data_IF_637615597043
#
_entry.id   IF_637615597043
#
_cell.length_a   1.000
_cell.length_b   1.000
_cell.length_c   1.000
_cell.angle_alpha   90.00
_cell.angle_beta   90.00
_cell.angle_gamma   90.00
#
_symmetry.space_group_name_H-M   'P 1'
#
loop_
_entity.id
_entity.type
_entity.pdbx_description
1 polymer ?
#
# COMPACT_ATOMS: atom_id res chain seq x y z
N UNK A 1 -9.00 14.98 -22.89
CA UNK A 1 -8.00 15.59 -23.15
C UNK A 1 -7.32 16.69 -22.28
N UNK A 2 -8.35 17.18 -20.88
CA UNK A 2 -7.63 17.70 -19.95
C UNK A 2 -7.02 16.55 -18.59
N UNK A 3 -7.02 15.38 -18.55
CA UNK A 3 -6.00 15.01 -18.09
C UNK A 3 -4.63 14.27 -17.94
N UNK A 4 -4.16 14.15 -19.25
CA UNK A 4 -3.35 13.43 -19.84
C UNK A 4 -2.19 15.19 -19.09
N UNK A 5 -2.39 15.89 -19.89
CA UNK A 5 -1.70 17.47 -19.65
C UNK A 5 -1.35 17.73 -18.16
N UNK A 6 -2.37 17.34 -16.81
CA UNK A 6 -2.05 17.11 -15.30
C UNK A 6 -1.38 16.57 -15.10
N UNK A 7 -1.38 15.40 -15.68
CA UNK A 7 0.45 13.94 -15.14
C UNK A 7 1.20 14.83 -15.67
N UNK A 8 1.72 15.02 -16.85
CA UNK A 8 2.81 15.50 -17.29
C UNK A 8 3.37 16.48 -16.50
N UNK A 9 2.96 17.97 -16.12
CA UNK A 9 2.96 18.90 -15.04
C UNK A 9 3.46 18.14 -13.69
N UNK A 10 2.56 17.63 -13.11
CA UNK A 10 2.39 17.17 -11.99
C UNK A 10 4.47 16.39 -11.68
N UNK A 11 4.35 15.42 -12.79
CA UNK A 11 5.56 15.15 -13.10
C UNK A 11 6.76 15.55 -13.30
N UNK A 12 6.92 16.70 -13.71
CA UNK A 12 7.76 17.53 -14.27
C UNK A 12 8.16 18.42 -13.23
N UNK A 13 6.87 18.53 -12.42
CA UNK A 13 7.16 19.94 -10.93
C UNK A 13 8.05 19.01 -10.17
N UNK A 14 7.64 17.88 -9.86
CA UNK A 14 7.94 16.40 -8.56
C UNK A 14 9.65 16.32 -8.84
N UNK A 15 10.40 16.13 -9.96
CA UNK A 15 11.10 16.20 -11.18
C UNK A 15 12.24 17.31 -10.98
N UNK A 16 11.54 18.47 -10.75
CA UNK A 16 12.10 19.65 -10.32
C UNK A 16 12.30 20.06 -9.08
N UNK A 17 11.71 19.70 -8.39
CA UNK A 17 11.68 19.72 -6.85
C UNK A 17 12.56 18.51 -5.92
N UNK A 18 12.70 17.37 -6.54
CA UNK A 18 13.53 16.22 -6.20
C UNK A 18 14.98 17.01 -6.56
N UNK A 19 15.18 16.98 -8.04
CA UNK A 19 16.56 17.36 -8.37
C UNK A 19 16.69 18.91 -7.57
N UNK A 20 16.28 19.56 -7.49
CA UNK A 20 16.49 20.88 -6.46
C UNK A 20 17.45 20.49 -5.19
N UNK A 21 16.66 19.61 -3.90
CA UNK A 21 16.86 19.22 -2.96
C UNK A 21 18.16 18.29 -3.08
N UNK A 22 18.62 17.35 -4.20
CA UNK A 22 19.32 16.52 -4.50
C UNK A 22 20.88 17.55 -4.70
N UNK A 23 20.35 18.90 -5.01
CA UNK A 23 21.91 19.30 -5.70
C UNK A 23 21.93 20.55 -4.56
N UNK A 24 23.24 20.81 -4.12
CA UNK A 24 23.31 22.19 -3.64
C UNK A 24 23.21 23.11 -5.03
N UNK A 25 22.88 24.49 -4.73
CA UNK A 25 22.36 25.91 -5.92
C UNK A 25 23.78 26.01 -6.98
N UNK A 26 25.07 24.95 -6.45
CA UNK A 26 26.52 26.09 -6.94
C UNK A 26 27.31 25.21 -7.83
N UNK A 27 26.76 23.75 -8.05
CA UNK A 27 27.26 23.02 -9.26
C UNK A 27 26.61 22.90 -10.79
N UNK A 28 26.76 22.73 -11.23
CA UNK A 28 26.81 22.44 -12.82
C UNK A 28 26.25 20.61 -12.42
N UNK A 29 25.34 20.06 -12.78
CA UNK A 29 24.99 18.81 -12.53
C UNK A 29 24.83 18.24 -14.00
N UNK A 30 25.72 17.28 -13.86
CA UNK A 30 25.43 16.10 -15.03
C UNK A 30 25.08 15.20 -14.51
N UNK A 31 23.61 14.91 -13.90
CA UNK A 31 22.58 14.23 -13.63
C UNK A 31 21.65 13.74 -14.46
N UNK A 32 21.69 12.43 -14.17
CA UNK A 32 20.44 11.80 -14.78
C UNK A 32 19.19 12.75 -14.85
N UNK A 33 18.20 12.11 -15.91
CA UNK A 33 16.62 12.77 -15.86
C UNK A 33 16.32 12.20 -14.91
N UNK A 34 15.13 13.04 -14.39
CA UNK A 34 14.25 12.19 -13.37
C UNK A 34 13.20 11.39 -14.25
N UNK A 35 13.65 10.45 -12.95
CA UNK A 35 12.95 8.89 -13.38
C UNK A 35 11.47 8.73 -12.56
N UNK A 36 10.65 8.56 -13.35
CA UNK A 36 8.76 7.89 -12.73
C UNK A 36 9.08 6.80 -12.55
N UNK A 37 8.80 6.87 -11.12
CA UNK A 37 8.73 5.18 -10.71
C UNK A 37 7.37 4.48 -10.75
N UNK A 38 6.28 5.86 -10.83
CA UNK A 38 4.75 5.19 -10.65
C UNK A 38 4.21 6.93 -10.64
N UNK A 39 3.09 6.42 -12.26
CA UNK A 39 2.51 7.43 -12.08
C UNK A 39 0.85 6.82 -12.50
N UNK A 40 0.27 7.36 -11.34
CA UNK A 40 -1.81 6.75 -10.79
C UNK A 40 -2.33 7.18 -10.43
N UNK A 41 -3.55 7.70 -11.02
CA UNK A 41 -4.88 8.43 -10.04
C UNK A 41 -4.56 8.57 -8.67
N UNK A 42 -4.39 7.97 -7.87
CA UNK A 42 -3.82 7.93 -6.12
C UNK A 42 -2.34 8.41 -6.11
N UNK A 43 -1.55 8.63 -7.16
CA UNK A 43 0.03 8.84 -6.65
C UNK A 43 0.74 8.94 -7.81
N UNK A 44 1.57 9.73 -8.05
CA UNK A 44 2.77 10.13 -8.58
C UNK A 44 4.12 9.75 -8.11
N UNK A 45 4.47 9.47 -8.55
CA UNK A 45 6.34 9.00 -7.68
C UNK A 45 7.36 9.40 -8.94
N UNK A 46 8.26 10.46 -8.15
CA UNK A 46 9.25 10.51 -9.60
C UNK A 46 10.69 10.24 -8.51
N UNK A 47 11.68 9.70 -8.92
CA UNK A 47 12.96 10.11 -8.43
C UNK A 47 13.89 10.87 -9.29
N UNK A 48 14.72 11.65 -8.33
CA UNK A 48 15.93 12.35 -8.66
C UNK A 48 17.23 12.47 -7.94
N UNK A 49 18.36 11.32 -8.30
CA UNK A 49 19.19 11.49 -7.37
C UNK A 49 19.08 10.50 -6.67
N UNK A 50 19.35 10.92 -5.06
CA UNK A 50 18.81 10.00 -3.87
C UNK A 50 17.42 10.62 -3.31
N UNK A 51 16.52 11.68 -3.91
CA UNK A 51 15.60 11.57 -3.14
C UNK A 51 14.54 11.39 -4.22
N UNK A 52 13.48 10.95 -3.77
CA UNK A 52 12.17 10.23 -4.26
C UNK A 52 11.17 11.28 -3.81
N UNK A 53 10.21 12.02 -4.53
CA UNK A 53 9.09 13.12 -4.50
C UNK A 53 7.76 12.54 -4.90
N UNK A 54 6.99 11.83 -3.93
CA UNK A 54 5.52 11.46 -3.90
C UNK A 54 4.59 12.48 -3.99
N UNK A 55 3.67 12.81 -5.01
CA UNK A 55 2.35 13.62 -5.12
C UNK A 55 1.31 12.49 -4.70
N UNK A 56 0.22 12.75 -3.45
CA UNK A 56 -0.30 11.81 -3.03
C UNK A 56 -2.08 12.58 -4.13
N UNK A 57 -3.16 11.83 -3.99
CA UNK A 57 -4.48 11.88 -4.85
C UNK A 57 -4.52 13.57 -4.09
N UNK A 58 -5.46 14.22 -4.92
CA UNK A 58 -6.17 15.55 -4.51
C UNK A 58 -6.86 15.45 -3.43
N UNK A 59 -7.79 13.95 -2.99
CA UNK A 59 -8.72 14.12 -2.33
C UNK A 59 -8.20 13.57 -1.13
N UNK A 60 -6.64 13.51 -0.76
CA UNK A 60 -6.11 13.02 -0.30
C UNK A 60 -6.32 13.71 1.25
N UNK A 61 -6.92 13.02 2.58
CA UNK A 61 -6.67 13.31 4.00
C UNK A 61 -5.80 13.55 4.43
N UNK A 62 -5.73 15.37 4.59
CA UNK A 62 -4.49 16.13 4.97
C UNK A 62 -4.06 15.63 6.43
N UNK A 63 -4.68 15.54 7.10
CA UNK A 63 -4.70 15.15 8.50
C UNK A 63 -4.55 13.28 9.15
N UNK A 64 -4.77 12.15 8.13
CA UNK A 64 -4.63 11.37 8.24
C UNK A 64 -3.02 11.38 7.50
N UNK A 65 -2.89 11.80 6.56
CA UNK A 65 -1.62 12.02 6.14
C UNK A 65 -0.32 12.45 6.70
N UNK A 66 -0.57 13.24 7.91
CA UNK A 66 0.46 14.29 8.86
C UNK A 66 0.42 13.36 9.87
N UNK A 67 -0.45 12.75 9.87
CA UNK A 67 -0.16 11.44 10.73
C UNK A 67 0.82 10.35 10.83
N UNK A 68 0.62 9.90 9.21
CA UNK A 68 1.29 8.74 8.85
C UNK A 68 2.76 9.13 8.61
N UNK A 69 3.02 10.27 8.11
CA UNK A 69 4.25 10.74 7.68
C UNK A 69 4.91 10.89 9.25
N UNK A 70 4.22 11.34 10.51
CA UNK A 70 4.72 11.73 11.76
C UNK A 70 5.32 10.52 12.14
N UNK A 71 4.54 9.10 11.51
CA UNK A 71 4.61 7.96 12.00
C UNK A 71 5.93 7.60 11.42
N UNK A 72 6.19 7.36 10.32
CA UNK A 72 7.59 6.94 9.53
C UNK A 72 8.74 8.23 10.13
N UNK A 73 8.46 9.23 11.13
CA UNK A 73 9.41 9.74 11.23
C UNK A 73 9.56 9.92 12.91
N UNK A 74 8.85 8.84 13.21
CA UNK A 74 9.15 8.61 15.13
C UNK A 74 9.97 7.83 14.90
N UNK A 75 10.97 8.05 16.18
CA UNK A 75 12.12 7.27 16.65
C UNK A 75 12.02 5.81 16.80
N UNK A 76 10.87 5.48 17.76
CA UNK A 76 10.51 3.94 17.93
C UNK A 76 10.30 3.06 16.39
N UNK A 77 9.85 3.90 14.96
CA UNK A 77 10.24 3.03 14.28
C UNK A 77 11.75 3.51 13.18
N UNK A 78 12.44 3.56 13.92
CA UNK A 78 14.04 3.69 13.25
C UNK A 78 14.29 2.33 13.08
N UNK A 79 14.85 1.88 11.61
CA UNK A 79 15.46 0.90 11.10
C UNK A 79 13.70 -0.67 10.97
N UNK A 80 12.51 0.13 11.28
CA UNK A 80 11.72 -0.86 10.54
C UNK A 80 10.95 -0.20 9.31
N UNK A 81 10.60 1.07 9.59
CA UNK A 81 10.29 2.26 8.49
C UNK A 81 11.45 3.04 7.89
N UNK A 82 10.88 3.45 6.43
CA UNK A 82 11.78 4.50 5.80
C UNK A 82 11.27 5.51 6.35
N UNK A 83 12.59 6.84 6.96
CA UNK A 83 12.14 7.89 7.36
C UNK A 83 11.91 9.28 6.25
N UNK A 84 10.81 10.26 6.50
CA UNK A 84 10.36 10.93 5.34
C UNK A 84 12.20 12.39 5.46
N UNK A 85 11.95 12.43 4.43
CA UNK A 85 13.25 13.82 4.71
C UNK A 85 11.92 14.92 4.93
N UNK A 86 12.58 15.76 5.70
CA UNK A 86 12.09 17.31 6.23
C UNK A 86 12.07 18.21 5.20
N UNK A 87 10.94 18.07 4.33
CA UNK A 87 11.00 19.59 3.26
C UNK A 87 11.75 20.67 4.21
N UNK A 88 12.34 21.40 3.48
CA UNK A 88 12.88 22.72 4.36
C UNK A 88 11.26 23.31 3.98
N UNK A 89 11.31 24.46 5.03
CA UNK A 89 10.40 25.44 5.09
C UNK A 89 9.87 26.20 4.22
N UNK A 90 8.90 26.14 3.35
CA UNK A 90 8.95 26.74 1.93
C UNK A 90 8.79 28.17 3.00
N UNK A 91 9.81 29.29 1.87
CA UNK A 91 9.23 30.68 2.16
C UNK A 91 7.62 30.98 2.12
N UNK A 92 6.94 31.27 2.58
CA UNK A 92 5.56 31.89 2.29
C UNK A 92 5.57 32.14 1.07
N UNK A 93 4.36 32.23 0.01
CA UNK A 93 4.12 32.60 -1.08
C UNK A 93 4.38 33.92 -1.18
N UNK A 94 5.21 34.72 -1.50
CA UNK A 94 5.62 36.02 -1.73
C UNK A 94 4.21 36.99 -1.94
N UNK A 95 4.18 37.79 -1.81
CA UNK A 95 2.86 38.74 -1.68
C UNK A 95 2.83 39.24 -3.20
N UNK A 96 2.18 38.64 -3.90
CA UNK A 96 1.48 38.89 -4.92
C UNK A 96 0.41 39.20 -4.26
N UNK A 97 0.17 40.79 -4.51
CA UNK A 97 -1.24 41.47 -4.08
C UNK A 97 -2.30 41.45 -5.32
N UNK A 98 -3.41 40.64 -4.69
CA UNK A 98 -4.99 40.50 -5.81
C UNK A 98 -4.84 41.60 -6.74
N UNK A 99 -5.12 41.36 -7.63
CA UNK A 99 -5.55 42.77 -8.89
C UNK A 99 -7.35 42.15 -8.38
N UNK A 100 -7.51 43.37 -7.94
CA UNK A 100 -9.34 43.35 -7.92
C UNK A 100 -9.87 43.73 -9.29
N UNK A 101 -10.93 42.13 -9.36
CA UNK A 101 -11.96 42.58 -10.52
C UNK A 101 -12.83 41.23 -11.22
N UNK A 102 -12.00 39.95 -10.85
CA UNK A 102 -12.58 38.68 -11.64
C UNK A 102 -12.71 37.91 -11.02
N UNK A 103 -13.75 37.29 -10.45
CA UNK A 103 -13.92 35.91 -9.97
C UNK A 103 -12.98 34.95 -10.52
N UNK A 104 -11.65 34.95 -9.40
CA UNK A 104 -10.50 33.69 -9.83
C UNK A 104 -11.43 32.23 -10.36
N UNK A 105 -11.31 31.45 -11.14
CA UNK A 105 -11.69 30.06 -11.35
C UNK A 105 -11.31 29.22 -9.88
N UNK A 106 -11.96 28.10 -9.22
CA UNK A 106 -11.46 27.31 -8.35
C UNK A 106 -10.14 26.93 -8.81
N UNK A 107 -9.04 27.43 -8.17
CA UNK A 107 -8.04 26.43 -8.02
C UNK A 107 -7.62 25.52 -7.67
N UNK A 108 -7.50 24.49 -8.70
CA UNK A 108 -7.26 23.08 -7.87
C UNK A 108 -6.23 22.96 -7.04
N UNK A 109 -7.29 22.35 -5.77
CA UNK A 109 -6.59 22.24 -4.38
C UNK A 109 -4.66 21.79 -5.05
N UNK A 110 -4.14 22.22 -4.86
CA UNK A 110 -2.71 21.40 -4.96
C UNK A 110 -2.64 20.30 -4.17
N UNK A 111 -2.07 19.33 -4.60
CA UNK A 111 -1.78 18.06 -4.27
C UNK A 111 -0.73 17.60 -3.23
N UNK A 112 -1.04 16.91 -1.96
CA UNK A 112 0.20 17.03 -0.92
C UNK A 112 1.22 16.46 -1.96
N UNK A 113 2.26 16.74 -1.37
CA UNK A 113 3.51 16.28 -1.67
C UNK A 113 4.69 15.40 -0.52
N UNK A 114 5.28 14.77 -0.52
CA UNK A 114 6.40 14.47 0.54
C UNK A 114 7.51 13.74 -0.14
N UNK A 115 8.60 13.85 0.49
CA UNK A 115 9.90 13.37 0.10
C UNK A 115 10.67 12.45 0.97
N UNK A 116 10.93 11.73 0.33
CA UNK A 116 11.89 10.43 0.65
C UNK A 116 13.01 10.14 0.61
N UNK A 117 14.30 9.82 1.20
CA UNK A 117 15.32 8.95 0.81
C UNK A 117 15.43 7.65 -0.18
N UNK A 118 16.05 8.02 -1.26
CA UNK A 118 15.60 6.85 -2.50
C UNK A 118 16.37 5.56 -1.54
N UNK A 119 15.67 4.35 -1.51
CA UNK A 119 16.35 3.17 -1.38
C UNK A 119 15.69 2.33 -2.69
N UNK A 120 16.99 1.27 -2.59
CA UNK A 120 16.96 0.33 -3.74
C UNK A 120 15.84 -1.13 -3.35
N UNK A 121 15.15 -0.81 -4.18
CA UNK A 121 14.03 -1.86 -4.15
C UNK A 121 14.32 -3.64 -4.23
N UNK A 122 13.42 -4.98 -3.80
CA UNK A 122 13.47 -5.73 -4.55
C UNK A 122 13.37 -5.86 -5.88
N UNK A 123 14.41 -6.77 -6.20
CA UNK A 123 14.66 -7.11 -7.61
C UNK A 123 13.52 -8.18 -8.30
N UNK A 124 12.35 -7.83 -8.74
CA UNK A 124 11.29 -8.43 -9.45
C UNK A 124 12.15 -9.32 -10.19
N UNK A 125 13.42 -9.74 -11.20
CA UNK A 125 13.74 -10.56 -11.87
C UNK A 125 14.50 -11.25 -11.44
N UNK A 126 14.85 -11.63 -9.80
CA UNK A 126 15.70 -12.70 -8.94
C UNK A 126 14.34 -12.78 -7.55
N UNK A 127 13.72 -13.60 -7.73
CA UNK A 127 12.51 -14.36 -7.48
C UNK A 127 13.23 -15.08 -5.97
N UNK A 128 14.26 -15.81 -6.11
CA UNK A 128 14.98 -16.55 -5.37
C UNK A 128 15.58 -15.77 -3.95
N UNK A 129 16.32 -14.67 -4.75
CA UNK A 129 16.06 -13.27 -3.49
C UNK A 129 15.16 -12.59 -2.71
N UNK A 130 14.23 -12.80 -3.47
CA UNK A 130 12.95 -12.45 -2.43
C UNK A 130 13.18 -12.36 -0.84
N UNK A 131 13.22 -10.72 -0.30
CA UNK A 131 13.16 -10.64 1.48
C UNK A 131 12.42 -11.48 2.21
N UNK A 132 11.88 -12.56 1.92
CA UNK A 132 10.62 -12.63 2.39
C UNK A 132 10.26 -12.89 4.20
N UNK A 133 11.38 -13.65 4.34
CA UNK A 133 11.88 -13.65 5.89
C UNK A 133 11.94 -12.18 6.24
N UNK A 134 12.99 -11.55 6.01
CA UNK A 134 12.99 -10.14 6.37
C UNK A 134 11.58 -9.45 6.71
N UNK A 135 10.98 -9.00 5.49
CA UNK A 135 9.52 -8.51 5.77
C UNK A 135 8.80 -9.18 6.67
N UNK A 136 8.85 -10.40 6.84
CA UNK A 136 8.04 -10.82 8.24
C UNK A 136 8.55 -10.28 9.68
N UNK A 137 9.99 -10.34 9.73
CA UNK A 137 10.29 -9.60 11.21
C UNK A 137 10.30 -8.34 11.35
N UNK A 138 10.77 -7.20 9.35
CA UNK A 138 9.75 -5.87 9.75
C UNK A 138 8.34 -5.93 10.37
N UNK A 139 7.74 -6.19 10.23
CA UNK A 139 6.45 -6.02 10.13
C UNK A 139 5.90 -6.83 11.76
N UNK A 140 6.74 -8.27 12.03
CA UNK A 140 6.87 -8.30 13.50
C UNK A 140 7.14 -7.42 14.39
N UNK A 141 8.36 -6.42 13.95
CA UNK A 141 8.71 -5.36 15.01
C UNK A 141 7.97 -4.22 14.67
N UNK A 142 6.74 -4.00 13.96
CA UNK A 142 5.78 -2.81 13.58
C UNK A 142 5.03 -3.35 14.66
N UNK A 143 3.92 -4.17 14.52
CA UNK A 143 3.23 -4.71 15.01
C UNK A 143 3.34 -4.63 16.67
N UNK A 144 4.35 -5.06 17.09
CA UNK A 144 4.90 -4.81 18.58
C UNK A 144 5.11 -3.73 18.75
N UNK A 145 5.27 -2.76 17.67
CA UNK A 145 5.65 -1.25 18.64
C UNK A 145 4.48 -0.86 18.99
N UNK A 146 4.05 -0.20 20.27
CA UNK A 146 3.30 0.74 20.63
C UNK A 146 3.03 2.13 19.57
N UNK A 147 1.84 2.34 19.12
CA UNK A 147 1.86 3.54 18.35
C UNK A 147 2.18 4.69 19.56
N UNK A 148 2.73 5.44 18.64
CA UNK A 148 3.81 6.66 19.56
C UNK A 148 2.29 7.81 19.87
N UNK A 149 1.67 7.79 18.77
CA UNK A 149 0.18 8.81 19.41
C UNK A 149 -1.29 8.05 18.63
N UNK A 150 -1.95 8.83 18.72
CA UNK A 150 -3.39 8.15 18.14
C UNK A 150 -3.12 8.05 16.44
N UNK A 151 -3.73 7.26 15.88
CA UNK A 151 -3.49 7.16 14.91
C UNK A 151 -4.74 7.01 13.67
N UNK A 152 -4.98 7.08 12.62
CA UNK A 152 -6.48 6.62 11.82
C UNK A 152 -6.30 5.59 11.76
N UNK A 153 -7.33 4.65 11.63
CA UNK A 153 -7.33 3.39 10.84
C UNK A 153 -6.74 2.90 9.97
N UNK A 154 -6.11 1.81 9.97
CA UNK A 154 -5.30 1.28 8.91
C UNK A 154 -6.44 0.93 8.00
N UNK A 155 -6.23 1.26 6.11
CA UNK A 155 -6.82 1.30 5.07
C UNK A 155 -7.09 -0.15 4.52
N UNK A 156 -6.32 -1.19 5.00
CA UNK A 156 -6.90 -2.21 4.41
C UNK A 156 -8.10 -2.92 3.46
N UNK A 157 -8.84 -2.58 4.72
CA UNK A 157 -10.49 -2.73 4.57
C UNK A 157 -11.49 -2.01 3.27
N UNK A 158 -11.08 -0.93 3.55
CA UNK A 158 -11.73 0.25 2.83
C UNK A 158 -10.81 -0.09 1.10
N UNK A 159 -9.83 0.19 1.25
CA UNK A 159 -8.72 -0.53 -0.36
C UNK A 159 -9.85 -1.60 -0.86
N UNK A 160 -10.23 -2.62 -0.13
CA UNK A 160 -11.15 -4.03 -0.83
C UNK A 160 -12.47 -3.14 -1.28
N UNK A 161 -12.94 -2.80 -0.25
CA UNK A 161 -14.35 -2.00 -1.06
C UNK A 161 -14.16 -1.14 -2.20
N UNK A 162 -12.91 -0.17 -2.28
CA UNK A 162 -12.64 0.53 -3.04
C UNK A 162 -12.73 -0.38 -4.72
N UNK A 163 -11.82 -1.40 -4.63
CA UNK A 163 -11.66 -2.25 -5.30
C UNK A 163 -12.83 -3.07 -6.25
N UNK A 164 -13.38 -3.32 -5.15
CA UNK A 164 -14.78 -4.00 -5.77
C UNK A 164 -15.49 -2.92 -6.11
N UNK A 165 -15.64 -1.79 -5.64
CA UNK A 165 -16.26 -0.40 -5.89
C UNK A 165 -15.71 0.12 -7.80
N UNK A 166 -14.44 -0.22 -7.91
CA UNK A 166 -14.30 0.32 -9.40
C UNK A 166 -14.31 -0.90 -10.38
N UNK A 167 -14.64 -2.68 -9.53
CA UNK A 167 -14.37 -3.22 -10.73
C UNK A 167 -16.26 -3.47 -11.28
N UNK A 168 -17.09 -3.32 -10.31
CA UNK A 168 -18.55 -2.83 -11.05
C UNK A 168 -18.72 -1.79 -11.39
N UNK A 169 -18.18 -0.79 -11.72
CA UNK A 169 -17.63 0.33 -12.45
C UNK A 169 -17.40 0.34 -13.74
N UNK A 170 -16.27 -0.46 -14.01
CA UNK A 170 -15.73 -1.05 -14.88
C UNK A 170 -16.51 -1.63 -15.56
N UNK A 171 -17.31 -3.05 -15.05
CA UNK A 171 -17.71 -4.07 -15.40
C UNK A 171 -19.16 -4.49 -15.39
N UNK A 172 -20.25 -3.59 -15.34
CA UNK A 172 -21.40 -3.10 -15.41
C UNK A 172 -22.30 -4.33 -16.43
N UNK A 173 -22.66 -5.36 -14.99
CA UNK A 173 -23.51 -6.54 -15.85
C UNK A 173 -22.35 -7.58 -16.51
N UNK A 174 -21.54 -7.71 -16.27
CA UNK A 174 -20.38 -8.56 -17.06
C UNK A 174 -20.39 -9.72 -15.72
N UNK A 175 -20.54 -11.17 -16.40
CA UNK A 175 -20.51 -12.48 -15.62
C UNK A 175 -19.48 -13.00 -15.10
N UNK A 176 -18.02 -12.13 -15.32
CA UNK A 176 -16.94 -12.44 -14.50
C UNK A 176 -16.82 -11.72 -13.28
N UNK A 177 -17.64 -10.99 -12.96
CA UNK A 177 -17.32 -10.15 -11.55
C UNK A 177 -18.41 -11.64 -10.63
N UNK A 178 -19.09 -11.94 -10.94
CA UNK A 178 -20.30 -13.03 -10.09
C UNK A 178 -19.32 -13.79 -9.68
N UNK A 179 -18.21 -14.44 -9.26
CA UNK A 179 -17.88 -14.98 -8.20
C UNK A 179 -16.52 -14.15 -7.55
N UNK A 180 -16.54 -12.79 -7.70
CA UNK A 180 -15.32 -12.11 -6.77
C UNK A 180 -16.47 -11.35 -5.79
N UNK A 181 -18.28 -11.01 -6.69
CA UNK A 181 -18.95 -10.17 -5.57
C UNK A 181 -19.27 -11.67 -4.79
N UNK A 182 -19.32 -13.02 -5.15
CA UNK A 182 -19.85 -13.85 -4.17
C UNK A 182 -19.05 -14.20 -2.93
N UNK A 183 -18.21 -14.11 -3.30
CA UNK A 183 -17.27 -13.83 -2.29
C UNK A 183 -16.89 -12.66 -1.05
N UNK A 184 -17.26 -12.00 -2.01
CA UNK A 184 -17.09 -10.43 -0.89
C UNK A 184 -18.12 -10.06 -0.31
N UNK A 185 -19.65 -10.81 -0.10
CA UNK A 185 -20.81 -11.11 0.15
C UNK A 185 -20.50 -11.70 1.64
N UNK A 186 -20.13 -12.91 1.25
CA UNK A 186 -19.61 -14.08 1.96
C UNK A 186 -18.68 -13.65 3.49
N UNK A 187 -17.59 -12.17 3.17
CA UNK A 187 -16.97 -11.42 3.86
C UNK A 187 -17.45 -10.71 5.30
N UNK A 188 -17.39 -10.96 6.56
CA UNK A 188 -17.91 -10.14 7.64
C UNK A 188 -17.85 -8.50 6.97
N UNK A 189 -18.76 -7.87 7.68
CA UNK A 189 -18.76 -6.49 7.59
C UNK A 189 -17.77 -5.61 7.95
N UNK A 190 -16.98 -6.02 9.18
CA UNK A 190 -15.58 -5.45 9.26
C UNK A 190 -14.18 -5.13 8.35
N UNK A 191 -14.60 -6.37 7.57
CA UNK A 191 -13.59 -6.73 6.63
C UNK A 191 -13.93 -6.38 5.02
N UNK A 192 -15.56 -5.95 4.53
CA UNK A 192 -15.64 -4.90 3.84
C UNK A 192 -15.71 -3.32 4.20
N UNK A 193 -15.17 -2.77 5.18
CA UNK A 193 -14.73 -1.89 5.66
C UNK A 193 -16.60 -1.01 6.11
N UNK A 194 -17.23 -1.66 6.27
CA UNK A 194 -18.36 -1.60 7.07
C UNK A 194 -18.65 -1.65 8.65
N UNK A 195 -18.01 -1.65 9.06
CA UNK A 195 -17.99 -1.71 10.44
C UNK A 195 -16.39 -2.13 10.82
N UNK A 196 -16.02 -1.70 12.70
CA UNK A 196 -14.56 -1.57 12.82
C UNK A 196 -14.56 -3.20 13.31
N UNK A 197 -13.36 -3.59 13.18
CA UNK A 197 -12.35 -5.04 13.24
C UNK A 197 -12.78 -5.28 14.79
N UNK A 198 -12.69 -6.65 14.90
CA UNK A 198 -13.31 -7.16 16.34
C UNK A 198 -11.98 -6.68 17.13
N UNK A 199 -12.47 -6.50 18.67
CA UNK A 199 -11.48 -6.00 20.16
C UNK A 199 -11.28 -7.74 20.19
N UNK A 200 -9.94 -7.88 20.49
CA UNK A 200 -8.86 -7.04 21.07
C UNK A 200 -7.96 -6.47 19.65
N UNK A 201 -8.11 -7.01 18.37
CA UNK A 201 -7.11 -7.46 17.49
C UNK A 201 -7.51 -5.35 17.19
N UNK A 202 -7.79 -4.44 16.94
CA UNK A 202 -8.24 -3.62 16.85
C UNK A 202 -6.87 -2.37 16.76
N UNK A 203 -5.82 -2.46 17.37
CA UNK A 203 -5.31 -1.61 18.49
C UNK A 203 -3.56 -1.52 18.00
N UNK A 204 -3.44 -2.66 16.96
CA UNK A 204 -1.86 -2.83 16.55
C UNK A 204 -1.76 -1.37 15.51
N UNK A 205 0.11 -1.57 15.49
CA UNK A 205 0.03 -0.43 14.29
C UNK A 205 0.60 -1.56 13.34
N UNK A 206 -0.80 -1.42 12.14
CA UNK A 206 -0.61 -2.11 10.98
C UNK A 206 0.48 -1.27 9.63
N UNK A 207 0.96 -1.91 8.80
CA UNK A 207 1.31 -1.14 7.63
C UNK A 207 -0.01 -0.84 6.72
N UNK A 208 -1.18 -1.76 6.56
CA UNK A 208 -1.74 -1.90 5.90
C UNK A 208 -2.12 -2.43 3.90
N UNK A 209 -0.69 -2.07 3.38
CA UNK A 209 -1.04 -2.80 1.79
C UNK A 209 1.12 -3.52 1.91
N UNK A 210 0.96 -4.61 3.12
CA UNK A 210 2.23 -4.95 2.56
C UNK A 210 2.08 -5.60 1.14
N UNK A 211 3.36 -5.49 0.49
CA UNK A 211 4.24 -6.69 -0.74
C UNK A 211 5.33 -6.49 -0.76
N UNK A 212 6.21 -7.25 -1.19
CA UNK A 212 7.62 -6.72 -1.47
C UNK A 212 7.80 -5.39 -2.23
N UNK A 213 7.46 -4.91 -3.17
CA UNK A 213 7.38 -2.92 -3.28
C UNK A 213 7.35 -2.66 -2.65
N UNK A 214 7.04 -3.17 -1.21
CA UNK A 214 7.05 -1.87 -0.18
C UNK A 214 8.24 -1.95 0.57
N UNK A 215 9.26 -2.94 0.67
CA UNK A 215 10.83 -2.77 1.03
C UNK A 215 11.67 -2.33 0.35
N UNK A 216 12.45 -1.74 0.53
CA UNK A 216 14.21 -1.14 0.23
C UNK A 216 15.00 -0.70 0.88
N UNK A 217 16.17 -1.39 0.36
CA UNK A 217 16.98 -1.74 1.01
C UNK A 217 17.76 -0.03 1.53
N UNK A 218 18.19 0.72 2.23
CA UNK A 218 18.66 1.91 2.51
C UNK A 218 19.75 2.01 3.70
N UNK A 219 21.04 2.85 3.40
CA UNK A 219 21.24 3.22 2.19
C UNK A 219 21.11 2.07 1.38
N UNK A 220 20.91 2.83 0.30
CA UNK A 220 21.33 1.82 -1.68
C UNK A 220 22.91 1.96 -1.49
N UNK A 221 22.94 0.72 -2.37
CA UNK A 221 22.23 -0.51 -2.15
C UNK A 221 22.18 -1.43 -0.99
N UNK A 222 23.31 -1.47 -0.38
CA UNK A 222 23.19 -2.50 0.32
C UNK A 222 22.93 -2.52 2.21
N UNK A 223 22.17 -1.17 1.93
CA UNK A 223 21.64 -1.43 3.51
C UNK A 223 20.90 -1.94 3.88
N UNK A 224 19.94 -2.39 5.22
CA UNK A 224 19.12 -2.83 6.08
C UNK A 224 17.89 -2.37 4.67
N UNK A 225 16.89 -3.73 4.74
CA UNK A 225 15.92 -3.48 4.58
C UNK A 225 15.16 -2.86 5.59
N UNK A 226 13.83 -1.68 4.86
CA UNK A 226 12.92 -0.75 5.56
C UNK A 226 11.49 -1.01 4.72
N UNK A 227 10.42 -0.95 5.39
CA UNK A 227 8.89 -0.26 4.90
C UNK A 227 8.95 0.64 4.33
N UNK A 228 8.23 0.65 3.73
CA UNK A 228 8.21 2.47 2.39
C UNK A 228 6.65 2.58 2.46
N UNK A 229 6.02 3.20 2.22
CA UNK A 229 4.77 3.29 2.05
C UNK A 229 3.97 3.62 2.64
N UNK A 230 3.87 4.36 3.79
CA UNK A 230 2.74 4.54 4.93
C UNK A 230 1.37 4.95 4.39
N UNK A 231 1.20 4.89 3.47
CA UNK A 231 -0.37 5.84 3.04
C UNK A 231 -1.36 4.99 3.91
N UNK A 232 -1.30 3.84 3.61
CA UNK A 232 -2.32 2.85 4.15
C UNK A 232 -1.81 2.37 5.48
N UNK A 233 -0.70 2.89 6.01
CA UNK A 233 -0.81 2.86 7.66
C UNK A 233 -1.37 3.12 8.64
N UNK A 234 -1.82 2.40 9.84
CA UNK A 234 -2.37 3.12 10.78
C UNK A 234 -2.79 1.90 12.08
N UNK A 235 -3.97 1.93 12.92
CA UNK A 235 -4.57 1.29 13.65
C UNK A 235 -5.15 0.34 12.96
N UNK A 236 -5.29 -1.19 13.45
CA UNK A 236 -5.52 -2.35 13.01
C UNK A 236 -6.06 -3.69 13.96
N UNK A 237 -6.15 -4.95 12.97
CA UNK A 237 -6.09 -6.38 12.86
C UNK A 237 -4.65 -6.58 12.26
N UNK A 238 -3.45 -7.16 12.89
CA UNK A 238 -2.13 -7.40 12.20
C UNK A 238 -2.42 -8.40 11.34
N UNK A 239 -3.18 -9.02 11.16
CA UNK A 239 -2.92 -10.04 10.79
C UNK A 239 -3.58 -9.63 8.60
N UNK A 240 -3.94 -8.33 8.93
CA UNK A 240 -4.31 -8.14 7.77
C UNK A 240 -2.99 -7.76 6.57
N UNK A 241 -1.89 -7.35 7.59
CA UNK A 241 -0.37 -7.32 6.89
C UNK A 241 0.27 -8.73 6.76
N UNK A 242 -0.42 -9.67 6.93
CA UNK A 242 -0.39 -10.86 6.50
C UNK A 242 -0.86 -11.67 5.35
N UNK A 243 -1.86 -11.39 5.26
CA UNK A 243 -2.83 -11.62 4.61
C UNK A 243 -2.64 -11.83 2.63
N UNK A 244 -2.03 -10.76 2.14
CA UNK A 244 -1.64 -10.90 1.14
C UNK A 244 -0.52 -12.44 0.54
N UNK A 245 0.23 -11.94 1.47
CA UNK A 245 1.10 -13.56 1.45
C UNK A 245 0.50 -14.61 1.89
N UNK A 246 -0.53 -14.65 2.51
CA UNK A 246 -1.41 -16.07 2.89
C UNK A 246 -1.97 -15.83 1.85
N UNK A 247 -2.88 -15.17 1.10
CA UNK A 247 -3.97 -15.03 -0.26
C UNK A 247 -3.33 -15.64 -1.22
N UNK A 248 -1.71 -15.19 -1.59
CA UNK A 248 -0.89 -15.62 -3.29
C UNK A 248 -0.82 -17.09 -2.27
N UNK A 249 -0.33 -17.26 -0.88
CA UNK A 249 0.24 -19.04 -1.20
C UNK A 249 -1.17 -19.50 -1.23
N UNK A 250 -2.00 -19.56 -1.09
CA UNK A 250 -3.56 -20.36 -0.95
C UNK A 250 -4.14 -20.62 -2.26
N UNK A 251 -3.60 -19.15 -3.47
CA UNK A 251 -3.64 -19.22 -4.56
C UNK A 251 -2.79 -20.32 -5.69
N UNK A 252 -2.08 -20.62 -4.77
CA UNK A 252 -0.56 -21.38 -5.71
C UNK A 252 0.57 -20.21 -6.43
N UNK A 253 0.28 -18.99 -6.07
CA UNK A 253 1.42 -17.60 -6.59
C UNK A 253 2.34 -17.24 -5.72
N UNK A 254 2.33 -18.08 -4.60
CA UNK A 254 3.29 -18.07 -3.14
C UNK A 254 3.86 -19.43 -3.13
N UNK A 255 5.41 -19.63 -3.31
CA UNK A 255 6.06 -20.80 -3.14
C UNK A 255 6.03 -21.41 -1.48
N UNK A 256 5.40 -22.46 -1.41
CA UNK A 256 5.27 -22.87 0.19
C UNK A 256 6.44 -22.93 1.15
N UNK A 257 7.81 -23.06 0.34
CA UNK A 257 9.51 -22.84 1.27
C UNK A 257 8.94 -21.29 1.84
N UNK A 258 8.51 -20.36 0.68
CA UNK A 258 9.05 -18.98 1.00
C UNK A 258 7.57 -18.79 2.03
N UNK A 259 6.20 -19.16 2.09
CA UNK A 259 5.58 -18.87 2.70
C UNK A 259 5.69 -19.67 3.96
N UNK A 260 6.70 -20.63 4.26
CA UNK A 260 7.17 -21.43 5.52
C UNK A 260 7.91 -20.28 6.29
N UNK A 261 9.29 -19.73 5.84
CA UNK A 261 10.21 -19.22 5.67
C UNK A 261 9.54 -17.96 6.05
N UNK A 262 8.48 -16.82 5.69
CA UNK A 262 7.73 -16.00 5.77
C UNK A 262 7.17 -16.02 7.51
N UNK A 263 6.41 -17.04 7.65
CA UNK A 263 5.32 -17.40 8.83
C UNK A 263 6.03 -17.73 9.76
N UNK A 264 7.48 -18.46 9.79
CA UNK A 264 8.28 -18.79 11.04
C UNK A 264 9.49 -17.54 11.33
N UNK A 265 9.78 -16.81 10.44
CA UNK A 265 10.23 -15.50 10.87
C UNK A 265 9.48 -14.59 11.51
N UNK A 266 7.61 -14.41 10.73
CA UNK A 266 7.61 -13.30 12.15
C UNK A 266 6.90 -14.27 13.35
N UNK A 267 6.72 -15.23 13.40
CA UNK A 267 6.80 -16.09 14.67
C UNK A 267 8.05 -15.93 15.34
N UNK A 268 9.08 -16.46 14.69
CA UNK A 268 10.08 -16.22 15.88
C UNK A 268 10.67 -14.69 16.27
N UNK A 269 10.14 -13.71 15.10
CA UNK A 269 10.16 -11.87 16.14
C UNK A 269 9.21 -11.81 16.83
N UNK A 270 8.49 -13.12 17.69
CA UNK A 270 7.21 -12.96 18.51
C UNK A 270 5.88 -11.88 18.17
N UNK A 271 5.82 -11.62 16.20
CA UNK A 271 4.88 -11.40 16.03
C UNK A 271 3.36 -11.46 16.29
N UNK A 272 2.34 -10.75 16.40
CA UNK A 272 0.81 -10.99 17.72
C UNK A 272 0.10 -11.34 16.14
N UNK A 273 0.17 -11.53 14.72
CA UNK A 273 -0.88 -11.34 14.30
C UNK A 273 -1.78 -12.89 14.20
N UNK A 274 -0.62 -14.12 14.76
CA UNK A 274 -1.08 -15.40 14.50
C UNK A 274 -0.55 -16.13 15.63
N UNK A 275 -0.88 -17.86 16.22
CA UNK A 275 -0.35 -17.97 17.40
C UNK A 275 1.29 -18.15 17.23
N UNK A 276 2.20 -18.15 17.94
CA UNK A 276 3.74 -19.04 17.99
C UNK A 276 3.57 -20.23 17.34
N UNK A 277 3.12 -21.08 17.49
CA UNK A 277 2.89 -22.48 16.99
C UNK A 277 1.63 -23.18 15.94
N UNK A 278 1.42 -24.15 15.53
CA UNK A 278 0.16 -24.51 15.07
C UNK A 278 -0.71 -23.49 13.80
N UNK A 279 -2.08 -23.96 13.74
CA UNK A 279 -2.63 -23.36 12.52
C UNK A 279 -2.46 -22.07 12.30
N UNK A 280 -2.57 -21.34 11.57
CA UNK A 280 -2.42 -19.50 11.19
C UNK A 280 -3.60 -19.10 10.99
N UNK A 281 -4.43 -20.16 10.06
CA UNK A 281 -5.41 -19.97 9.44
C UNK A 281 -6.71 -19.46 10.37
N UNK A 282 -7.13 -19.78 11.57
CA UNK A 282 -7.91 -18.95 12.68
C UNK A 282 -7.95 -17.61 12.04
N UNK A 283 -6.74 -16.67 12.01
CA UNK A 283 -6.35 -15.64 12.26
C UNK A 283 -6.38 -14.88 10.99
N UNK A 284 -5.41 -15.59 9.18
CA UNK A 284 -5.98 -15.12 8.18
C UNK A 284 -6.57 -15.24 7.14
N UNK A 285 -7.99 -16.14 7.48
CA UNK A 285 -8.77 -16.77 6.80
C UNK A 285 -9.49 -15.39 6.02
N UNK A 286 -10.26 -15.07 6.77
CA UNK A 286 -10.99 -13.78 6.92
C UNK A 286 -10.57 -12.69 5.90
N UNK A 287 -8.88 -12.03 6.32
CA UNK A 287 -8.05 -10.90 5.73
C UNK A 287 -7.55 -11.94 4.53
N UNK A 288 -7.44 -12.57 3.99
CA UNK A 288 -6.99 -13.35 2.89
C UNK A 288 -7.47 -13.56 2.09
N UNK A 289 -9.00 -13.82 2.23
CA UNK A 289 -10.40 -13.95 1.57
C UNK A 289 -10.24 -12.28 0.98
N UNK A 290 -10.17 -11.55 1.84
CA UNK A 290 -10.84 -9.98 1.04
C UNK A 290 -9.71 -9.40 0.52
N UNK A 291 -8.03 -9.81 0.72
CA UNK A 291 -6.98 -9.84 -0.57
C UNK A 291 -7.64 -10.42 -1.58
N UNK A 292 -7.69 -11.70 -1.62
CA UNK A 292 -7.87 -12.51 -2.53
C UNK A 292 -9.01 -11.54 -3.69
N UNK A 293 -10.08 -11.25 -2.77
CA UNK A 293 -11.37 -10.69 -3.47
C UNK A 293 -10.46 -8.94 -4.25
N UNK A 294 -9.90 -8.46 -3.17
CA UNK A 294 -9.04 -6.93 -3.87
C UNK A 294 -8.76 -7.06 -5.08
N UNK A 295 -7.39 -8.30 -4.78
CA UNK A 295 -6.49 -8.81 -5.90
C UNK A 295 -7.28 -9.16 -7.20
N UNK A 296 -8.81 -9.86 -7.31
CA UNK A 296 -9.27 -10.21 -8.24
C UNK A 296 -10.04 -9.04 -9.05
N UNK A 297 -10.41 -8.26 -8.12
CA UNK A 297 -11.15 -7.05 -8.39
C UNK A 297 -10.60 -5.77 -9.07
N UNK A 298 -9.42 -5.62 -8.89
CA UNK A 298 -7.92 -4.57 -9.30
C UNK A 298 -8.35 -5.36 -10.77
N UNK A 299 -7.92 -6.80 -11.03
CA UNK A 299 -7.40 -7.24 -11.94
C UNK A 299 -8.26 -7.15 -13.21
N UNK A 300 -9.77 -7.42 -12.55
CA UNK A 300 -10.72 -7.45 -13.55
C UNK A 300 -11.04 -5.98 -14.08
N UNK A 301 -10.70 -4.93 -13.54
CA UNK A 301 -11.09 -3.37 -13.55
C UNK A 301 -9.79 -2.75 -14.43
N UNK A 302 -8.70 -3.73 -14.23
CA UNK A 302 -7.66 -3.12 -15.29
C UNK A 302 -7.77 -4.12 -16.59
N UNK A 303 -7.98 -5.00 -16.62
CA UNK A 303 -8.36 -5.85 -17.76
C UNK A 303 -9.33 -5.01 -18.58
N UNK A 304 -10.67 -4.51 -18.14
CA UNK A 304 -11.32 -3.68 -18.80
C UNK A 304 -10.81 -2.36 -19.39
N UNK A 305 -10.14 -1.59 -18.36
CA UNK A 305 -9.50 -0.66 -18.93
C UNK A 305 -8.73 -0.54 -20.18
N UNK A 306 -8.13 -1.62 -20.05
CA UNK A 306 -6.60 -2.13 -20.83
C UNK A 306 -6.99 -2.52 -21.97
N UNK A 307 -8.58 -3.31 -22.06
CA UNK A 307 -8.98 -4.03 -22.83
C UNK A 307 -8.53 -5.28 -23.30
N UNK A 308 -7.85 -5.96 -22.38
CA UNK A 308 -7.53 -7.21 -22.42
C UNK A 308 -8.27 -8.11 -21.45
N UNK A 309 -7.75 -9.43 -21.84
CA UNK A 309 -7.57 -10.77 -20.74
C UNK A 309 -7.35 -10.53 -19.70
N UNK A 310 -7.27 -11.47 -18.42
CA UNK A 310 -6.50 -11.59 -17.12
C UNK A 310 -4.92 -11.88 -17.50
N UNK A 311 -3.55 -11.75 -17.06
CA UNK A 311 -2.89 -12.88 -16.96
C UNK A 311 -2.96 -13.94 -16.41
N UNK A 312 -1.78 -15.01 -16.43
CA UNK A 312 -2.34 -16.19 -15.40
C UNK A 312 -2.15 -15.94 -13.75
N UNK A 313 -1.42 -15.03 -13.05
CA UNK A 313 -1.49 -14.83 -11.91
C UNK A 313 -2.82 -14.27 -10.99
N UNK A 314 -3.70 -13.10 -12.10
CA UNK A 314 -4.85 -12.29 -12.49
C UNK A 314 -5.87 -13.48 -12.64
N UNK A 315 -5.81 -14.68 -13.08
CA UNK A 315 -7.15 -15.71 -13.64
C UNK A 315 -6.80 -16.67 -12.64
N UNK A 316 -5.63 -16.79 -11.84
CA UNK A 316 -5.63 -17.48 -10.62
C UNK A 316 -6.00 -17.25 -9.34
N UNK A 317 -6.20 -15.66 -9.36
CA UNK A 317 -6.55 -14.74 -8.31
C UNK A 317 -8.49 -15.03 -8.55
N UNK A 318 -8.96 -14.88 -9.78
CA UNK A 318 -10.61 -14.54 -9.92
C UNK A 318 -10.58 -16.05 -9.70
N UNK A 319 -10.38 -17.40 -10.00
CA UNK A 319 -10.59 -18.88 -9.60
C UNK A 319 -10.69 -19.49 -8.52
N UNK A 320 -9.71 -18.33 -7.91
CA UNK A 320 -9.53 -18.38 -5.68
C UNK A 320 -11.07 -17.80 -5.46
N UNK A 321 -11.25 -16.56 -5.94
CA UNK A 321 -12.48 -16.41 -5.50
C UNK A 321 -13.43 -17.14 -6.40
N UNK A 322 -13.81 -17.98 -7.09
CA UNK A 322 -14.89 -18.96 -7.73
C UNK A 322 -14.37 -19.79 -6.16
N UNK A 323 -13.27 -20.41 -6.20
CA UNK A 323 -13.40 -21.90 -5.19
C UNK A 323 -13.63 -21.38 -4.18
N UNK A 324 -13.84 -20.47 -3.04
CA UNK A 324 -14.08 -19.94 -1.98
C UNK A 324 -15.68 -20.07 -2.16
N UNK A 325 -16.44 -19.21 -3.28
CA UNK A 325 -17.39 -19.01 -2.87
C UNK A 325 -18.27 -20.56 -3.27
N UNK A 326 -17.45 -21.58 -3.37
CA UNK A 326 -18.58 -22.88 -3.64
C UNK A 326 -18.28 -23.71 -2.32
N UNK A 327 -17.37 -22.87 -1.19
CA UNK A 327 -17.19 -23.49 0.13
C UNK A 327 -18.39 -24.01 1.07
N UNK A 328 -18.84 -24.94 1.73
CA UNK A 328 -19.69 -24.89 2.50
C UNK A 328 -19.64 -24.06 3.65
N UNK A 329 -20.74 -22.86 4.02
CA UNK A 329 -21.01 -22.19 5.26
C UNK A 329 -20.52 -22.74 6.43
N UNK A 330 -20.39 -24.15 6.72
CA UNK A 330 -20.00 -24.91 7.99
C UNK A 330 -18.47 -24.33 7.84
N UNK A 331 -17.93 -24.21 6.89
CA UNK A 331 -16.04 -24.36 7.01
C UNK A 331 -15.91 -22.82 6.76
N UNK A 332 -17.14 -21.74 6.72
CA UNK A 332 -16.81 -20.12 6.71
C UNK A 332 -17.42 -19.76 7.88
N UNK A 333 -17.74 -20.30 9.16
CA UNK A 333 -18.40 -19.65 10.25
C UNK A 333 -17.40 -20.56 11.54
N UNK A 334 -17.10 -21.12 11.60
CA UNK A 334 -16.15 -21.52 12.77
C UNK A 334 -15.08 -20.20 13.47
N UNK A 335 -15.52 -18.98 13.39
CA UNK A 335 -14.43 -17.76 14.09
C UNK A 335 -15.68 -17.17 14.80
N UNK A 336 -16.51 -17.56 15.25
CA UNK A 336 -17.93 -16.93 16.08
C UNK A 336 -18.13 -17.52 17.46
N UNK A 337 -17.12 -17.89 18.46
CA UNK A 337 -17.12 -18.08 19.68
C UNK A 337 -16.10 -17.90 20.45
#
# INVERSE_FOLDING_TARGET
MTATQTSASVVHDLGALAHRLSHSARTRCVCEPPQVLADRPDGTVVRSGAIVAKAHAADTDREALAARIALAAAPQLTGILLPPLTAPEHPEPSDASPRPGLPEPPTPTPRPVTLWPFGAPVDPTDPEAAPWAEAAVLLARLHRTRPPFRLPPMRGPAKAARAVARMRAARPGDPAVLPVLACWRALPAWARGEGPPPAPRAGYLCHGDLHLGQLVRHPAPDGPWLLIDVDDAGAGDPAWDLARPAAWYAAGLLDPEDWSAFLDAYRSAGGPAVPADGNPWPELDVPARALTVQTAALALAKCAAEKRDPDEPEQLMIESCARIATLPPELTTDHAS
#
